data_IF_715945659198
#
_entry.id   IF_715945659198
#
_cell.length_a   1.000
_cell.length_b   1.000
_cell.length_c   1.000
_cell.angle_alpha   90.00
_cell.angle_beta   90.00
_cell.angle_gamma   90.00
#
_symmetry.space_group_name_H-M   'P 1'
#
loop_
_entity.id
_entity.type
_entity.pdbx_description
1 polymer ?
#
# COMPACT_ATOMS: atom_id res chain seq x y z
N UNK A 1 20.18 6.54 17.29
CA UNK A 1 20.37 6.82 15.95
C UNK A 1 18.99 7.10 15.48
N UNK A 2 18.45 7.99 16.48
CA UNK A 2 16.70 8.58 15.66
C UNK A 2 17.00 9.39 14.46
N UNK A 3 17.68 8.99 13.20
CA UNK A 3 16.84 9.75 12.39
C UNK A 3 16.32 10.84 12.56
N UNK A 4 16.26 11.92 12.36
CA UNK A 4 14.87 12.78 12.75
C UNK A 4 14.16 12.92 11.84
N UNK A 5 13.38 11.97 10.99
CA UNK A 5 12.67 11.52 10.21
C UNK A 5 11.59 12.86 10.02
N UNK A 6 11.61 13.65 9.17
CA UNK A 6 10.39 15.07 8.37
C UNK A 6 9.37 14.11 8.32
N UNK A 7 8.21 14.62 9.33
CA UNK A 7 7.05 13.74 9.45
C UNK A 7 6.17 14.13 7.86
N UNK A 8 5.83 13.27 7.34
CA UNK A 8 5.03 13.32 5.87
C UNK A 8 3.76 14.33 6.13
N UNK A 9 3.57 15.11 4.62
CA UNK A 9 2.63 15.90 4.59
C UNK A 9 1.16 15.28 4.45
N UNK A 10 0.41 15.12 5.14
CA UNK A 10 -0.86 14.59 5.33
C UNK A 10 -1.91 14.63 4.11
N UNK A 11 -1.83 16.11 3.41
CA UNK A 11 -2.66 16.18 2.79
C UNK A 11 -2.29 15.28 1.04
N UNK A 12 -0.79 15.75 0.72
CA UNK A 12 -0.43 14.90 -0.24
C UNK A 12 -0.57 13.60 -0.17
N UNK A 13 -0.30 12.76 1.14
CA UNK A 13 -0.09 11.70 0.96
C UNK A 13 -2.16 11.30 0.98
N UNK A 14 -3.00 11.87 1.38
CA UNK A 14 -4.54 11.80 1.21
C UNK A 14 -4.74 11.96 -0.29
N UNK A 15 -4.04 12.53 -0.75
CA UNK A 15 -4.50 12.93 -2.55
C UNK A 15 -3.78 11.63 -3.13
N UNK A 16 -2.68 10.80 -3.07
CA UNK A 16 -2.24 9.84 -3.32
C UNK A 16 -3.04 8.67 -2.84
N UNK A 17 -3.51 8.61 -1.48
CA UNK A 17 -4.40 7.43 -1.61
C UNK A 17 -6.02 7.54 -2.45
N UNK A 18 -6.52 8.62 -2.79
CA UNK A 18 -7.32 8.96 -3.77
C UNK A 18 -7.27 8.37 -5.04
N UNK A 19 -6.11 8.82 -5.59
CA UNK A 19 -5.31 8.44 -6.81
C UNK A 19 -5.57 7.01 -6.99
N UNK A 20 -4.63 6.11 -5.66
CA UNK A 20 -4.67 4.66 -5.77
C UNK A 20 -5.91 3.77 -6.09
N UNK A 21 -6.67 4.47 -4.66
CA UNK A 21 -8.30 4.29 -5.22
C UNK A 21 -8.55 3.97 -6.21
N UNK A 22 -8.65 5.16 -6.89
CA UNK A 22 -9.16 5.57 -8.55
C UNK A 22 -8.43 4.45 -8.96
N UNK A 23 -7.27 4.11 -9.46
CA UNK A 23 -6.77 3.65 -10.14
C UNK A 23 -6.82 1.98 -9.85
N UNK A 24 -7.21 1.91 -8.51
CA UNK A 24 -7.41 0.10 -8.00
C UNK A 24 -8.68 -0.20 -8.98
N UNK A 25 -9.79 0.70 -8.83
CA UNK A 25 -11.05 1.03 -9.03
C UNK A 25 -11.22 0.86 -10.78
N UNK A 26 -10.80 1.38 -11.05
CA UNK A 26 -10.39 1.77 -12.57
C UNK A 26 -9.37 0.34 -13.10
N UNK A 27 -8.55 -0.58 -12.41
CA UNK A 27 -7.95 -1.95 -13.11
C UNK A 27 -9.51 -3.10 -12.72
N UNK A 28 -9.95 -2.81 -12.25
CA UNK A 28 -10.90 -3.68 -11.94
C UNK A 28 -12.26 -3.26 -12.71
N UNK A 29 -12.81 -2.56 -13.18
CA UNK A 29 -13.57 -1.89 -13.93
C UNK A 29 -13.57 -1.67 -15.63
N UNK A 30 -11.96 -1.53 -15.98
CA UNK A 30 -11.72 -1.82 -17.40
C UNK A 30 -10.63 -2.84 -17.81
N UNK A 31 -10.72 -4.02 -17.91
CA UNK A 31 -9.68 -5.33 -17.90
C UNK A 31 -8.82 -4.89 -18.96
N UNK A 32 -8.96 -3.54 -19.86
CA UNK A 32 -7.76 -2.93 -20.84
C UNK A 32 -6.89 -2.15 -20.53
N UNK A 33 -6.91 -2.35 -19.35
CA UNK A 33 -6.39 -1.34 -18.69
C UNK A 33 -4.35 -1.61 -18.36
N UNK A 34 -4.77 -3.04 -17.73
CA UNK A 34 -3.89 -4.27 -17.54
C UNK A 34 -3.76 -5.04 -18.68
N UNK A 35 -2.32 -5.09 -19.08
CA UNK A 35 -2.53 -6.71 -19.84
C UNK A 35 -2.98 -8.10 -19.10
N UNK A 36 -4.19 -8.24 -20.39
CA UNK A 36 -4.91 -9.34 -19.97
C UNK A 36 -4.52 -10.54 -19.50
N UNK A 37 -2.86 -10.58 -19.40
CA UNK A 37 -2.28 -12.12 -18.64
C UNK A 37 -2.30 -11.54 -17.17
N UNK A 38 -2.31 -10.51 -16.71
CA UNK A 38 -2.27 -10.61 -15.25
C UNK A 38 -3.77 -10.04 -14.22
N UNK A 39 -4.79 -10.20 -15.00
CA UNK A 39 -6.24 -10.50 -14.45
C UNK A 39 -6.08 -9.77 -13.68
N UNK A 40 -6.44 -9.71 -11.97
CA UNK A 40 -6.93 -9.20 -11.04
C UNK A 40 -6.23 -9.03 -10.04
N UNK A 41 -4.73 -9.48 -10.03
CA UNK A 41 -3.58 -9.20 -9.56
C UNK A 41 -2.98 -7.89 -9.24
N UNK A 42 -3.15 -6.58 -10.56
CA UNK A 42 -2.54 -5.34 -10.58
C UNK A 42 -4.11 -4.75 -9.72
N UNK A 43 -4.70 -4.84 -9.32
CA UNK A 43 -6.16 -4.57 -8.32
C UNK A 43 -5.76 -4.82 -6.24
N UNK A 44 -4.86 -6.15 -7.00
CA UNK A 44 -4.41 -6.35 -5.39
C UNK A 44 -3.23 -6.19 -4.87
N UNK A 45 -2.27 -5.71 -5.67
CA UNK A 45 -1.20 -5.23 -5.78
C UNK A 45 -1.52 -3.30 -5.29
N UNK A 46 -2.70 -3.13 -6.11
CA UNK A 46 -2.77 -1.36 -5.61
C UNK A 46 -3.62 -1.23 -4.07
N UNK A 47 -4.40 -2.33 -3.93
CA UNK A 47 -5.16 -2.63 -2.68
C UNK A 47 -3.58 -2.14 -1.36
N UNK A 48 -2.57 -2.96 -1.85
CA UNK A 48 -1.60 -3.20 -0.41
C UNK A 48 -0.32 -1.61 -0.69
N UNK A 49 -0.95 -1.05 -1.78
CA UNK A 49 -0.36 0.21 -1.91
C UNK A 49 -1.29 1.60 -1.40
N UNK A 50 -2.36 1.03 -1.39
CA UNK A 50 -3.44 2.07 -0.39
C UNK A 50 -3.12 1.91 0.88
N UNK A 51 -3.54 0.73 1.46
CA UNK A 51 -2.85 0.34 2.75
C UNK A 51 -1.81 0.92 3.34
N UNK A 52 -1.00 0.84 2.66
CA UNK A 52 0.56 1.42 2.61
C UNK A 52 0.66 2.95 3.04
N UNK A 53 -0.30 3.63 2.26
CA UNK A 53 -0.37 4.78 1.95
C UNK A 53 -1.12 5.96 3.23
N UNK A 54 -2.19 4.64 3.28
CA UNK A 54 -3.07 4.96 4.59
C UNK A 54 -2.50 4.99 5.85
N UNK A 55 -1.69 3.77 6.19
CA UNK A 55 -1.10 3.77 7.39
C UNK A 55 0.46 5.11 7.29
N UNK A 56 0.73 5.81 6.38
CA UNK A 56 1.60 6.67 5.92
C UNK A 56 0.76 8.21 6.97
N UNK A 57 -0.35 8.33 6.07
CA UNK A 57 -1.09 9.16 6.76
C UNK A 57 -1.89 9.10 8.09
N UNK A 58 -2.13 7.71 8.74
CA UNK A 58 -2.47 7.65 10.35
C UNK A 58 -0.77 8.02 11.23
N UNK A 59 0.02 7.22 10.62
CA UNK A 59 1.12 7.01 11.11
C UNK A 59 2.55 7.78 10.64
N UNK A 60 2.50 9.19 10.63
CA UNK A 60 3.88 9.98 9.30
C UNK A 60 4.89 9.75 9.48
N UNK A 61 5.41 8.99 11.06
CA UNK A 61 6.71 9.33 11.65
C UNK A 61 7.17 7.47 11.62
N UNK A 62 6.47 6.45 10.95
CA UNK A 62 6.35 5.39 10.94
C UNK A 62 7.79 5.27 9.83
N UNK A 63 9.18 4.43 9.91
CA UNK A 63 9.66 4.00 8.58
C UNK A 63 9.33 3.29 7.80
N UNK A 64 9.28 3.60 6.65
CA UNK A 64 9.12 3.16 4.97
C UNK A 64 8.91 1.53 5.58
N UNK A 65 10.08 0.53 5.83
CA UNK A 65 10.12 -0.91 6.51
C UNK A 65 8.82 -0.56 7.14
N UNK A 66 8.32 -0.18 8.27
CA UNK A 66 7.64 -0.50 8.81
C UNK A 66 6.58 -0.15 8.31
N UNK A 67 5.85 0.17 7.59
CA UNK A 67 4.60 0.91 6.34
C UNK A 67 4.50 -0.27 5.58
N UNK A 68 5.76 -0.71 5.20
CA UNK A 68 5.38 -1.92 3.83
C UNK A 68 5.32 -3.19 4.41
N UNK A 69 6.09 -3.34 5.50
CA UNK A 69 5.59 -4.92 6.78
C UNK A 69 4.45 -4.77 7.49
N UNK A 70 3.83 -3.99 7.61
CA UNK A 70 2.44 -3.50 7.86
C UNK A 70 1.34 -3.88 6.81
N UNK A 71 1.62 -3.04 5.81
CA UNK A 71 1.01 -3.08 4.55
C UNK A 71 0.77 -4.64 4.19
N UNK A 72 1.72 -4.83 4.20
CA UNK A 72 1.68 -6.52 3.75
C UNK A 72 1.20 -7.36 5.14
N UNK A 73 1.34 -7.07 6.35
CA UNK A 73 0.80 -8.28 7.27
C UNK A 73 -1.22 -7.72 7.44
N UNK A 74 -1.22 -6.57 7.10
CA UNK A 74 -2.61 -6.36 6.97
C UNK A 74 -3.62 -6.95 5.65
N UNK A 75 -2.47 -6.31 4.65
CA UNK A 75 -3.02 -7.57 3.14
C UNK A 75 -3.57 -8.79 3.60
N UNK A 76 -2.47 -9.46 3.51
CA UNK A 76 -2.44 -10.94 4.14
C UNK A 76 -3.27 -11.45 5.25
N UNK A 77 -3.56 -10.69 6.43
CA UNK A 77 -4.69 -10.93 7.22
C UNK A 77 -5.78 -11.05 6.62
N UNK A 78 -6.22 -10.17 5.97
CA UNK A 78 -7.53 -9.68 5.48
C UNK A 78 -7.87 -11.39 4.42
N UNK A 79 -6.45 -11.70 3.50
CA UNK A 79 -6.55 -12.32 2.61
C UNK A 79 -7.01 -14.24 3.30
N UNK A 80 -6.10 -14.55 4.43
CA UNK A 80 -6.08 -15.30 5.05
C UNK A 80 -7.40 -15.30 5.89
N UNK A 81 -7.82 -14.32 6.01
CA UNK A 81 -9.52 -14.22 6.75
C UNK A 81 -10.37 -14.94 6.32
N UNK A 82 -10.45 -14.86 4.62
CA UNK A 82 -11.27 -15.54 3.59
C UNK A 82 -11.28 -17.21 4.16
N UNK A 83 -10.31 -18.00 4.47
CA UNK A 83 -10.53 -19.30 4.99
C UNK A 83 -11.41 -19.29 6.20
N UNK A 84 -12.11 -17.92 6.96
CA UNK A 84 -12.74 -18.41 8.05
C UNK A 84 -13.91 -17.86 7.60
N UNK A 85 -15.01 -18.37 7.88
CA UNK A 85 -16.49 -18.59 7.06
C UNK A 85 -17.40 -18.72 8.14
N UNK A 86 -17.29 -17.77 9.07
CA UNK A 86 -18.53 -17.82 9.77
C UNK A 86 -19.37 -16.78 9.56
N UNK A 87 -20.78 -17.44 10.02
CA UNK A 87 -22.03 -16.25 9.43
C UNK A 87 -21.91 -15.16 9.70
N UNK A 88 -21.29 -14.50 10.46
CA UNK A 88 -21.27 -13.20 10.83
C UNK A 88 -20.33 -12.41 9.88
N UNK A 89 -19.05 -12.97 9.66
CA UNK A 89 -17.86 -12.10 8.50
C UNK A 89 -18.56 -12.54 7.41
N UNK A 90 -19.70 -13.91 6.86
CA UNK A 90 -19.99 -14.08 5.65
C UNK A 90 -21.10 -13.03 5.50
N UNK A 91 -21.90 -12.20 5.94
CA UNK A 91 -22.69 -11.50 6.28
C UNK A 91 -22.72 -10.26 5.88
N UNK A 92 -20.92 -9.55 6.63
CA UNK A 92 -20.28 -8.70 6.03
C UNK A 92 -19.68 -8.37 4.74
N UNK A 93 -19.02 -9.82 3.69
CA UNK A 93 -18.85 -10.00 2.72
C UNK A 93 -19.93 -10.14 1.65
N UNK A 94 -21.08 -10.07 1.70
CA UNK A 94 -22.45 -10.33 1.44
C UNK A 94 -22.90 -9.04 0.84
N UNK A 95 -22.36 -7.47 1.81
CA UNK A 95 -22.15 -6.25 1.20
C UNK A 95 -21.06 -5.59 0.01
N UNK A 96 -21.90 -5.13 -0.66
CA UNK A 96 -20.75 -4.35 -1.40
C UNK A 96 -19.43 -4.08 -1.07
N UNK A 97 -19.38 -3.08 -0.02
CA UNK A 97 -18.41 -2.80 0.59
C UNK A 97 -17.56 -3.49 1.31
N UNK A 98 -17.99 -4.80 1.89
CA UNK A 98 -17.48 -6.25 2.57
C UNK A 98 -16.98 -6.70 1.38
N UNK A 99 -17.38 -6.96 0.11
CA UNK A 99 -16.73 -8.04 -1.15
C UNK A 99 -15.47 -7.25 -1.10
N UNK A 100 -16.22 -5.67 -1.46
CA UNK A 100 -14.33 -5.12 -2.39
C UNK A 100 -13.31 -5.19 -0.93
N UNK A 101 -13.66 -5.15 0.00
CA UNK A 101 -12.20 -4.72 1.13
C UNK A 101 -12.09 -6.15 1.40
N UNK A 102 -13.48 -6.99 1.48
CA UNK A 102 -12.49 -8.24 2.35
C UNK A 102 -12.06 -9.14 1.08
N UNK A 103 -12.75 -9.45 0.10
CA UNK A 103 -12.07 -10.62 -0.67
C UNK A 103 -13.46 -11.47 -0.87
N UNK A 104 -13.43 -12.74 -1.68
CA UNK A 104 -14.63 -13.86 -1.68
C UNK A 104 -13.59 -15.50 -1.34
N UNK A 105 -12.66 -15.20 -1.98
CA UNK A 105 -11.91 -16.64 -2.49
C UNK A 105 -10.24 -16.43 -2.34
N UNK A 106 -9.87 -17.02 -1.38
CA UNK A 106 -8.38 -16.64 -0.77
C UNK A 106 -7.58 -17.32 -2.41
N UNK A 107 -6.32 -17.06 -2.81
CA UNK A 107 -5.56 -16.85 -3.53
C UNK A 107 -4.03 -16.81 -3.34
N UNK A 108 -3.02 -18.22 -3.41
CA UNK A 108 -1.87 -18.07 -3.41
C UNK A 108 -1.35 -17.02 -3.80
N UNK A 109 -1.29 -16.87 -5.34
CA UNK A 109 -0.97 -15.60 -5.95
C UNK A 109 -1.13 -14.46 -5.60
N UNK A 110 -2.45 -14.06 -5.28
CA UNK A 110 -2.77 -12.83 -4.00
C UNK A 110 -1.93 -12.51 -3.48
N UNK A 111 -1.07 -13.51 -2.47
CA UNK A 111 0.11 -12.75 -1.97
C UNK A 111 1.07 -12.27 -2.35
N UNK A 112 1.65 -12.76 -3.61
CA UNK A 112 2.77 -12.64 -4.15
C UNK A 112 2.21 -10.97 -4.67
N UNK A 113 1.02 -10.52 -5.49
CA UNK A 113 0.30 -9.23 -5.77
C UNK A 113 0.56 -8.59 -4.63
N UNK A 114 0.29 -8.77 -3.65
CA UNK A 114 0.44 -8.01 -2.35
C UNK A 114 2.26 -7.52 -1.84
N UNK A 115 2.72 -8.82 -2.09
CA UNK A 115 4.19 -8.35 -1.82
C UNK A 115 4.82 -7.26 -2.52
N UNK A 116 4.38 -8.17 -4.20
CA UNK A 116 4.45 -6.66 -5.37
C UNK A 116 4.13 -5.58 -4.89
N UNK A 117 2.96 -5.22 -4.51
CA UNK A 117 2.45 -4.14 -3.92
C UNK A 117 2.70 -3.47 -2.89
N UNK A 118 3.44 -3.79 -2.00
CA UNK A 118 4.49 -3.34 -0.85
C UNK A 118 5.95 -3.07 -1.35
N UNK A 119 6.52 -3.50 -2.21
CA UNK A 119 7.78 -3.27 -2.62
C UNK A 119 7.56 -2.07 -4.21
N UNK A 120 6.45 -2.18 -4.43
CA UNK A 120 6.90 -1.08 -5.33
C UNK A 120 6.63 0.28 -3.99
N UNK A 121 5.34 0.41 -3.03
CA UNK A 121 4.79 1.18 -2.26
C UNK A 121 6.59 1.68 -1.32
N UNK A 122 7.24 1.10 -1.54
CA UNK A 122 8.51 0.92 -0.22
C UNK A 122 9.06 1.64 -1.44
N UNK A 123 9.93 1.27 -2.77
CA UNK A 123 10.54 1.96 -3.49
C UNK A 123 9.78 3.40 -3.82
N UNK A 124 8.49 3.60 -4.04
CA UNK A 124 8.24 5.26 -4.15
C UNK A 124 8.24 5.56 -3.04
N UNK A 125 7.80 5.58 -1.70
CA UNK A 125 8.20 6.19 -0.83
C UNK A 125 9.62 6.35 -0.33
N UNK A 126 10.80 5.34 -0.64
CA UNK A 126 11.83 6.03 -0.64
C UNK A 126 12.38 6.75 -1.66
N UNK A 127 11.89 6.86 -3.09
CA UNK A 127 12.64 7.89 -3.43
C UNK A 127 11.38 9.20 -3.46
N UNK A 128 10.79 9.48 -3.10
CA UNK A 128 10.25 10.40 -2.69
C UNK A 128 10.90 11.28 -1.35
N UNK A 129 11.48 10.19 -0.48
CA UNK A 129 12.32 10.69 0.29
C UNK A 129 13.54 11.08 0.60
N UNK A 130 14.41 10.69 -1.33
CA UNK A 130 15.59 10.85 -1.58
C UNK A 130 15.50 12.54 -2.18
N UNK A 131 14.37 12.47 -2.90
CA UNK A 131 13.81 14.02 -3.74
C UNK A 131 13.60 15.15 -2.80
N UNK A 132 12.68 14.76 -1.58
CA UNK A 132 12.71 15.78 -0.61
C UNK A 132 13.69 15.27 0.73
N UNK A 133 14.94 15.52 0.45
CA UNK A 133 15.62 14.98 1.50
C UNK A 133 15.60 16.58 2.79
N UNK A 134 15.95 15.80 4.33
CA UNK A 134 15.57 16.79 5.00
C UNK A 134 16.78 17.74 5.24
N UNK A 135 16.49 18.97 5.38
CA UNK A 135 17.44 20.41 5.35
C UNK A 135 18.64 20.05 6.26
N UNK A 136 18.20 19.29 7.25
CA UNK A 136 19.37 18.83 8.20
C UNK A 136 20.47 17.68 8.07
N UNK A 137 19.31 16.88 7.35
CA UNK A 137 20.65 15.73 6.70
C UNK A 137 21.59 16.77 5.31
N UNK A 138 20.97 17.54 4.37
CA UNK A 138 22.50 18.15 3.93
C UNK A 138 23.07 18.52 4.82
N UNK A 139 22.68 19.57 5.70
CA UNK A 139 23.88 20.12 6.64
C UNK A 139 24.72 19.56 7.32
N UNK A 140 24.57 18.02 7.00
CA UNK A 140 25.49 16.70 8.06
C UNK A 140 26.45 16.13 6.83
N UNK A 141 26.08 16.10 5.83
CA UNK A 141 26.41 15.66 4.37
C UNK A 141 28.18 16.26 4.89
N UNK A 142 28.95 14.98 4.19
CA UNK A 142 30.47 15.77 4.24
C UNK A 142 30.88 16.11 2.73
N UNK A 143 31.00 17.29 2.42
CA UNK A 143 31.17 17.74 1.44
C UNK A 143 32.71 17.35 0.96
N UNK A 144 31.53 16.00 -0.11
CA UNK A 144 32.59 15.64 -1.28
C UNK A 144 33.22 16.79 -2.07
N UNK A 145 34.02 17.98 -1.52
CA UNK A 145 35.17 17.82 -2.46
C UNK A 145 35.73 16.83 -3.87
N UNK A 146 36.13 17.68 -4.79
CA UNK A 146 36.38 16.48 -6.15
C UNK A 146 37.85 16.79 -5.82
#
# INVERSE_FOLDING_TARGET
MSALIKPRNRLVYCAIVLAVIALGLASRKFPGLFPAALGKYPGDALWTMMVFFGLAVIAPRLSVLQLALGALAISWAVEFGQLYQAPWIVAVRAHPLGHLVLGTAFGWLDLVAYAVGAVAAFVIESVIRRLNPDPRYLQCRPSVSP
#
